data_IF_799145967763
#
_entry.id   IF_799145967763
#
_cell.length_a   1.000
_cell.length_b   1.000
_cell.length_c   1.000
_cell.angle_alpha   90.00
_cell.angle_beta   90.00
_cell.angle_gamma   90.00
#
_symmetry.space_group_name_H-M   'P 1'
#
loop_
_entity.id
_entity.type
_entity.pdbx_description
1 polymer ?
#
# COMPACT_ATOMS: atom_id res chain seq x y z
N UNK A 1 45.31 61.41 -2.34
CA UNK A 1 44.15 60.90 -2.39
C UNK A 1 43.32 60.17 -2.89
N UNK A 2 44.02 58.63 -2.68
CA UNK A 2 43.34 57.97 -4.06
C UNK A 2 44.27 56.82 -3.46
N UNK A 3 44.08 56.46 -1.77
CA UNK A 3 44.17 55.05 -1.47
C UNK A 3 43.71 54.10 -0.17
N UNK A 4 42.21 54.67 -0.28
CA UNK A 4 41.12 54.12 1.08
C UNK A 4 39.76 53.62 0.38
N UNK A 5 40.20 52.92 -1.29
CA UNK A 5 39.08 52.33 -1.38
C UNK A 5 39.09 50.49 -2.34
N UNK A 6 40.20 50.46 -2.00
CA UNK A 6 40.71 49.01 -2.83
C UNK A 6 40.24 48.11 -1.57
N UNK A 7 40.55 48.22 -0.33
CA UNK A 7 40.75 46.86 0.64
C UNK A 7 39.32 46.72 1.37
N UNK A 8 38.16 47.81 1.11
CA UNK A 8 36.99 47.37 1.39
C UNK A 8 36.23 46.42 0.25
N UNK A 9 36.69 46.86 -0.87
CA UNK A 9 35.84 45.34 -1.81
C UNK A 9 36.49 44.42 -1.55
N UNK A 10 37.86 43.82 -1.80
CA UNK A 10 38.37 42.48 -1.38
C UNK A 10 37.31 41.71 -0.53
N UNK A 11 37.21 43.20 0.90
CA UNK A 11 36.02 41.99 1.83
C UNK A 11 34.98 41.56 1.65
N UNK A 12 34.58 42.71 0.80
CA UNK A 12 33.23 42.25 0.43
C UNK A 12 32.94 40.95 -0.54
N UNK A 13 34.06 40.91 -1.71
CA UNK A 13 34.51 39.96 -2.07
C UNK A 13 34.28 38.22 -1.86
N UNK A 14 35.12 38.67 -0.54
CA UNK A 14 35.64 37.24 0.45
C UNK A 14 33.99 37.16 1.00
N UNK A 15 33.46 37.45 1.51
CA UNK A 15 32.34 37.60 2.07
C UNK A 15 31.09 36.97 1.34
N UNK A 16 31.17 37.18 -0.21
CA UNK A 16 30.11 37.11 -0.89
C UNK A 16 30.24 35.52 -1.35
N UNK A 17 31.65 35.35 -1.39
CA UNK A 17 32.01 33.87 -1.84
C UNK A 17 31.71 32.89 -0.46
N UNK A 18 32.09 33.60 0.72
CA UNK A 18 32.14 32.89 1.48
C UNK A 18 30.41 32.60 1.34
N UNK A 19 29.75 32.86 1.40
CA UNK A 19 27.95 32.99 1.78
C UNK A 19 27.44 31.88 0.57
N UNK A 20 27.85 32.01 -0.67
CA UNK A 20 27.65 31.70 -2.02
C UNK A 20 27.99 29.90 -1.56
N UNK A 21 29.16 29.52 -0.99
CA UNK A 21 29.45 28.68 -0.80
C UNK A 21 29.21 27.80 0.38
N UNK A 22 28.35 28.52 1.35
CA UNK A 22 27.22 27.88 2.49
C UNK A 22 26.26 27.75 1.78
N UNK A 23 25.41 28.54 1.16
CA UNK A 23 24.44 28.65 0.29
C UNK A 23 24.25 27.31 -0.24
N UNK A 24 25.14 26.75 -1.44
CA UNK A 24 25.46 25.78 -2.19
C UNK A 24 25.87 24.12 -1.21
N UNK A 25 26.29 24.52 -0.54
CA UNK A 25 26.32 23.08 0.78
C UNK A 25 24.79 23.09 1.79
N UNK A 26 24.14 24.21 1.98
CA UNK A 26 22.47 23.71 2.15
C UNK A 26 21.78 23.06 1.49
N UNK A 27 21.90 22.97 -0.04
CA UNK A 27 21.64 22.40 -1.02
C UNK A 27 22.14 20.84 -1.40
N UNK A 28 22.61 20.50 -0.14
CA UNK A 28 22.90 18.96 -0.62
C UNK A 28 21.92 17.86 0.12
N UNK A 29 21.45 18.02 1.17
CA UNK A 29 20.47 17.58 1.76
C UNK A 29 19.82 17.04 1.06
N UNK A 30 20.43 15.91 0.61
CA UNK A 30 19.38 14.76 -0.47
C UNK A 30 18.58 14.65 1.09
N UNK A 31 17.05 14.00 1.26
CA UNK A 31 16.42 13.18 1.94
C UNK A 31 17.08 11.88 1.86
N UNK A 32 17.68 11.44 2.92
CA UNK A 32 18.23 10.28 2.80
C UNK A 32 17.53 9.19 3.54
N UNK A 33 16.12 9.54 3.76
CA UNK A 33 15.20 8.47 4.36
C UNK A 33 14.51 7.40 2.99
N UNK A 34 14.54 8.37 1.61
CA UNK A 34 14.14 7.29 0.81
C UNK A 34 15.29 6.41 0.32
N UNK A 35 16.51 6.15 0.88
CA UNK A 35 17.46 5.36 0.73
C UNK A 35 17.73 3.96 1.18
N UNK A 36 17.20 3.72 2.65
CA UNK A 36 16.89 2.55 3.57
C UNK A 36 15.87 1.66 2.85
N UNK A 37 16.28 0.68 2.45
CA UNK A 37 15.38 -0.99 1.99
C UNK A 37 14.60 -0.41 3.12
N UNK A 38 12.79 -0.83 2.59
CA UNK A 38 11.85 -1.12 3.69
C UNK A 38 12.18 -2.33 4.24
N UNK A 39 11.83 -2.48 5.94
CA UNK A 39 11.86 -3.94 6.46
C UNK A 39 11.85 -4.68 6.35
N UNK A 40 11.84 -6.01 6.52
CA UNK A 40 10.72 -7.03 6.56
C UNK A 40 10.64 -7.78 7.61
N UNK A 41 9.23 -7.84 8.24
CA UNK A 41 8.29 -8.05 8.96
C UNK A 41 8.02 -9.59 8.90
N UNK A 42 7.67 -9.98 7.92
CA UNK A 42 7.45 -11.46 7.64
C UNK A 42 7.16 -12.15 6.21
N UNK A 43 6.88 -13.47 6.14
CA UNK A 43 6.72 -13.65 4.89
C UNK A 43 5.46 -14.56 4.84
N UNK A 44 4.71 -14.32 3.26
CA UNK A 44 3.54 -14.86 2.73
C UNK A 44 4.28 -16.16 2.29
N UNK A 45 3.47 -17.02 3.03
CA UNK A 45 3.26 -18.60 2.21
C UNK A 45 1.27 -18.74 2.01
N UNK A 46 0.68 -18.74 1.61
CA UNK A 46 -0.69 -19.30 1.45
C UNK A 46 -0.61 -20.64 0.41
N UNK A 47 -0.83 -21.81 0.92
CA UNK A 47 -1.37 -22.87 0.23
C UNK A 47 -3.20 -23.18 -0.44
N UNK A 48 -3.78 -22.07 -0.14
CA UNK A 48 -5.30 -22.35 -0.68
C UNK A 48 -5.17 -21.56 -2.24
N UNK A 49 -5.89 -21.72 -2.56
CA UNK A 49 -6.74 -20.90 -3.99
C UNK A 49 -7.99 -20.38 -3.50
N UNK A 50 -8.13 -19.43 -4.05
CA UNK A 50 -9.52 -18.56 -3.90
C UNK A 50 -9.82 -18.20 -5.47
N UNK A 51 -11.41 -17.82 -5.13
CA UNK A 51 -11.98 -17.30 -6.29
C UNK A 51 -12.22 -15.95 -6.31
N UNK A 52 -12.10 -15.50 -7.16
CA UNK A 52 -12.13 -14.06 -7.81
C UNK A 52 -13.44 -13.16 -8.61
N UNK A 53 -13.68 -12.11 -8.46
CA UNK A 53 -15.22 -11.84 -8.86
C UNK A 53 -15.26 -11.92 -10.12
N UNK A 54 -14.36 -13.11 -10.98
CA UNK A 54 -14.37 -13.26 -12.44
C UNK A 54 -14.66 -14.86 -12.57
N UNK A 55 -14.83 -14.96 -11.46
CA UNK A 55 -14.99 -17.20 -10.99
C UNK A 55 -13.40 -17.68 -11.57
N UNK A 56 -12.81 -17.04 -11.26
CA UNK A 56 -11.28 -17.01 -11.80
C UNK A 56 -10.44 -17.99 -10.36
N UNK A 57 -9.52 -18.98 -10.68
CA UNK A 57 -8.84 -19.13 -9.65
C UNK A 57 -7.63 -18.83 -8.93
N UNK A 58 -7.42 -17.84 -8.18
CA UNK A 58 -6.67 -17.16 -7.62
C UNK A 58 -5.73 -17.86 -6.29
N UNK A 59 -4.72 -18.08 -6.86
CA UNK A 59 -3.47 -18.48 -5.95
C UNK A 59 -2.22 -17.34 -5.88
N UNK A 60 -1.52 -18.67 -5.04
CA UNK A 60 -0.05 -17.44 -4.62
C UNK A 60 0.88 -17.20 -6.01
N UNK A 61 0.93 -18.41 -6.51
CA UNK A 61 1.58 -18.19 -8.14
C UNK A 61 1.16 -17.01 -8.64
N UNK A 62 0.08 -16.06 -8.84
CA UNK A 62 -0.39 -14.92 -9.39
C UNK A 62 0.45 -13.60 -9.22
N UNK A 63 0.77 -13.98 -8.05
CA UNK A 63 1.95 -13.30 -7.42
C UNK A 63 3.01 -12.70 -7.02
N UNK A 64 3.09 -14.23 -7.56
CA UNK A 64 5.42 -14.16 -7.71
C UNK A 64 5.71 -13.09 -8.70
N UNK A 65 6.63 -12.41 -8.39
CA UNK A 65 7.54 -11.55 -8.95
C UNK A 65 6.42 -10.37 -8.80
N UNK A 66 5.45 -9.94 -8.57
CA UNK A 66 4.78 -8.99 -8.44
C UNK A 66 4.96 -8.14 -6.45
N UNK A 67 4.50 -6.94 -6.77
CA UNK A 67 4.37 -6.16 -5.59
C UNK A 67 3.26 -5.82 -5.36
N UNK A 68 2.56 -6.40 -4.16
CA UNK A 68 0.61 -6.08 -3.98
C UNK A 68 0.53 -5.59 -2.62
N UNK A 69 -0.39 -5.07 -2.28
CA UNK A 69 -1.65 -4.87 -1.23
C UNK A 69 -2.69 -5.43 -0.92
N UNK A 70 -2.61 -6.50 0.37
CA UNK A 70 -3.62 -7.01 0.46
C UNK A 70 -4.66 -6.58 1.64
N UNK A 71 -6.31 -6.39 1.96
CA UNK A 71 -6.53 -6.14 2.70
C UNK A 71 -7.79 -7.32 2.81
N UNK A 72 -8.33 -7.34 4.07
CA UNK A 72 -9.73 -8.00 4.34
C UNK A 72 -10.54 -6.91 4.78
N UNK A 73 -11.88 -7.67 4.30
CA UNK A 73 -13.38 -6.28 4.12
C UNK A 73 -14.21 -7.33 3.82
N UNK A 74 -15.69 -6.90 4.08
CA UNK A 74 -17.03 -7.63 3.81
C UNK A 74 -18.51 -6.71 3.13
N UNK A 75 -18.67 -7.08 2.08
CA UNK A 75 -19.48 -5.72 1.00
C UNK A 75 -20.45 -5.15 2.05
N UNK A 76 -21.09 -5.99 2.82
CA UNK A 76 -22.18 -5.05 3.77
C UNK A 76 -21.57 -4.62 5.21
N UNK A 77 -20.24 -3.92 4.75
CA UNK A 77 -19.88 -3.58 6.32
C UNK A 77 -20.53 -1.97 6.17
N UNK A 78 -20.83 -1.92 7.69
CA UNK A 78 -21.57 -0.11 7.43
C UNK A 78 -20.62 0.54 7.98
N UNK A 79 -19.04 0.33 8.36
CA UNK A 79 -18.49 0.71 9.43
C UNK A 79 -17.32 1.69 8.98
N UNK A 80 -15.60 0.86 8.61
CA UNK A 80 -14.58 1.05 7.98
C UNK A 80 -14.54 1.03 6.69
N UNK A 81 -15.04 -0.51 6.43
CA UNK A 81 -14.69 -0.63 5.15
C UNK A 81 -15.21 0.54 3.66
N UNK A 82 -16.30 0.90 3.97
CA UNK A 82 -16.34 2.15 2.99
C UNK A 82 -14.84 3.19 2.77
N UNK A 83 -14.68 3.98 4.27
CA UNK A 83 -13.72 4.74 4.31
C UNK A 83 -12.05 3.57 3.29
N UNK A 84 -11.93 2.66 3.93
CA UNK A 84 -10.95 1.53 3.47
C UNK A 84 -10.80 1.56 2.22
N UNK A 85 -12.16 1.64 1.13
CA UNK A 85 -12.40 1.41 -0.28
C UNK A 85 -11.73 2.48 -1.24
N UNK A 86 -11.98 3.83 -0.66
CA UNK A 86 -12.28 4.97 -0.49
C UNK A 86 -10.51 4.91 -1.09
N UNK A 87 -10.01 4.63 0.12
CA UNK A 87 -8.40 4.41 -0.12
C UNK A 87 -7.89 3.84 -0.75
N UNK A 88 -8.33 2.72 -0.57
CA UNK A 88 -7.73 1.33 -1.62
C UNK A 88 -8.12 2.13 -3.35
N UNK A 89 -9.10 2.40 -3.74
CA UNK A 89 -8.96 3.18 -4.76
C UNK A 89 -8.14 4.37 -4.88
N UNK A 90 -7.63 5.31 -4.29
CA UNK A 90 -6.61 6.07 -4.64
C UNK A 90 -5.46 5.25 -4.99
N UNK A 91 -4.92 3.87 -4.24
CA UNK A 91 -3.67 2.96 -4.46
C UNK A 91 -4.08 2.52 -5.75
N UNK A 92 -5.37 2.28 -6.47
CA UNK A 92 -5.71 1.68 -7.22
C UNK A 92 -5.64 2.46 -8.52
N UNK A 93 -5.73 3.54 -8.71
CA UNK A 93 -5.86 4.86 -9.78
C UNK A 93 -4.54 5.14 -9.79
N UNK A 94 -4.10 4.96 -8.95
CA UNK A 94 -2.22 5.05 -9.45
C UNK A 94 -1.38 4.29 -9.91
N UNK A 95 -1.48 2.76 -9.54
CA UNK A 95 -0.91 1.90 -10.34
C UNK A 95 -1.75 1.00 -10.40
N UNK A 96 -3.15 0.72 -11.31
CA UNK A 96 -3.47 0.09 -12.15
C UNK A 96 -2.80 -0.52 -13.70
N UNK A 97 -2.12 0.98 -14.08
CA UNK A 97 -1.58 0.23 -15.33
C UNK A 97 0.10 -0.36 -15.15
N UNK A 98 0.21 -0.22 -13.94
CA UNK A 98 1.46 -0.98 -13.89
C UNK A 98 1.65 -2.48 -13.38
N UNK A 99 1.83 -3.57 -14.19
CA UNK A 99 1.93 -4.69 -14.61
C UNK A 99 2.87 -5.55 -13.51
N UNK A 100 3.62 -4.48 -12.43
CA UNK A 100 4.47 -5.35 -11.70
C UNK A 100 3.38 -5.55 -10.21
N UNK A 101 2.18 -4.57 -10.06
CA UNK A 101 1.84 -4.15 -9.03
C UNK A 101 0.16 -4.41 -8.53
N UNK A 102 0.12 -5.56 -7.57
CA UNK A 102 -1.68 -5.95 -8.05
C UNK A 102 -2.54 -5.29 -6.52
N UNK A 103 -3.35 -5.23 -6.29
CA UNK A 103 -4.62 -5.64 -5.07
C UNK A 103 -5.07 -6.91 -5.06
N UNK A 104 -5.12 -6.83 -4.08
CA UNK A 104 -5.76 -8.40 -2.85
C UNK A 104 -6.37 -8.13 -1.96
N UNK A 105 -8.09 -8.40 -2.11
CA UNK A 105 -8.96 -8.07 -1.21
C UNK A 105 -9.75 -9.51 -1.15
N UNK A 106 -9.47 -9.89 0.12
CA UNK A 106 -10.05 -11.29 0.94
C UNK A 106 -11.47 -10.65 1.28
N UNK A 107 -13.08 -11.19 1.04
CA UNK A 107 -13.96 -10.99 2.03
C UNK A 107 -13.82 -12.19 2.94
N UNK A 108 -14.05 -11.77 4.11
CA UNK A 108 -14.49 -12.24 5.31
C UNK A 108 -16.01 -13.03 5.61
N UNK A 109 -16.94 -12.76 4.38
CA UNK A 109 -18.28 -13.21 4.49
C UNK A 109 -18.42 -13.70 3.54
N UNK A 110 -17.92 -14.50 3.08
CA UNK A 110 -18.07 -16.03 1.59
C UNK A 110 -19.57 -16.51 1.80
N UNK A 111 -20.18 -16.27 2.60
CA UNK A 111 -21.45 -17.04 2.58
C UNK A 111 -22.70 -15.73 2.12
N UNK A 112 -22.32 -14.55 1.85
CA UNK A 112 -22.88 -13.12 1.80
C UNK A 112 -22.32 -12.88 0.10
N UNK A 113 -20.81 -12.69 0.11
CA UNK A 113 -19.62 -12.16 -1.02
C UNK A 113 -19.50 -13.12 -1.90
N UNK A 114 -21.02 -13.94 -2.57
CA UNK A 114 -20.41 -14.71 -3.54
C UNK A 114 -19.76 -14.15 -4.42
N UNK A 115 -19.02 -14.83 -5.89
CA UNK A 115 -18.41 -14.53 -6.97
C UNK A 115 -19.60 -13.35 -7.09
N UNK A 116 -20.88 -13.40 -7.78
CA UNK A 116 -21.67 -12.45 -7.66
C UNK A 116 -21.92 -11.01 -7.22
N UNK A 117 -22.03 -11.12 -5.96
CA UNK A 117 -21.74 -10.33 -5.18
C UNK A 117 -20.44 -9.61 -5.46
N UNK A 118 -19.50 -10.41 -5.83
CA UNK A 118 -18.08 -9.51 -5.72
C UNK A 118 -18.03 -8.74 -7.05
N UNK A 119 -18.89 -9.62 -7.94
CA UNK A 119 -18.48 -8.98 -9.51
C UNK A 119 -19.70 -7.28 -9.40
N UNK A 120 -20.46 -7.95 -8.86
CA UNK A 120 -21.68 -6.52 -8.87
C UNK A 120 -20.65 -5.56 -8.12
N UNK A 121 -19.86 -5.55 -6.62
CA UNK A 121 -19.51 -4.87 -6.17
C UNK A 121 -18.54 -4.13 -6.73
N UNK A 122 -17.51 -5.19 -7.83
CA UNK A 122 -16.32 -4.33 -8.49
C UNK A 122 -16.86 -3.73 -9.61
N UNK A 123 -17.70 -4.07 -10.55
CA UNK A 123 -18.69 -2.72 -11.20
C UNK A 123 -19.15 -1.83 -10.76
N UNK A 124 -19.65 -1.84 -9.44
CA UNK A 124 -19.76 -0.38 -8.66
C UNK A 124 -18.71 0.64 -8.32
N UNK A 125 -17.53 -0.21 -8.21
CA UNK A 125 -16.26 0.90 -7.98
C UNK A 125 -15.42 1.10 -9.26
N UNK A 126 -16.11 0.67 -10.70
CA UNK A 126 -15.08 0.74 -11.34
C UNK A 126 -13.95 0.07 -11.39
N UNK A 127 -13.73 -1.20 -10.88
CA UNK A 127 -12.03 -1.46 -11.07
C UNK A 127 -12.13 -2.67 -12.09
N UNK A 128 -10.68 -3.23 -12.65
CA UNK A 128 -10.73 -4.22 -13.26
C UNK A 128 -10.34 -5.71 -12.74
N UNK A 129 -10.54 -6.45 -12.78
CA UNK A 129 -10.09 -7.97 -12.01
C UNK A 129 -8.50 -7.74 -12.51
N UNK A 130 -8.31 -7.32 -13.61
CA UNK A 130 -6.67 -7.96 -13.73
C UNK A 130 -5.32 -7.32 -13.14
N UNK A 131 -6.10 -5.88 -12.65
CA UNK A 131 -5.32 -5.09 -11.32
C UNK A 131 -5.94 -5.16 -10.06
N UNK A 132 -7.32 -5.40 -9.69
CA UNK A 132 -7.34 -5.87 -8.60
C UNK A 132 -8.76 -6.63 -8.23
N UNK A 133 -8.47 -7.85 -7.62
CA UNK A 133 -8.39 -8.91 -7.27
C UNK A 133 -9.66 -9.25 -6.31
N UNK A 134 -11.02 -9.02 -5.95
CA UNK A 134 -11.42 -9.86 -4.94
C UNK A 134 -12.06 -11.02 -4.67
N UNK A 135 -11.55 -11.67 -3.68
CA UNK A 135 -11.69 -12.88 -3.63
C UNK A 135 -12.85 -13.71 -2.43
N UNK A 136 -13.17 -14.41 -2.89
CA UNK A 136 -13.76 -15.48 -2.02
C UNK A 136 -13.52 -17.02 -2.01
N UNK A 137 -13.82 -17.78 -0.45
CA UNK A 137 -13.72 -19.41 -1.05
C UNK A 137 -14.25 -19.83 0.41
N UNK A 138 -13.02 -21.03 0.92
CA UNK A 138 -13.66 -21.41 1.82
C UNK A 138 -13.49 -20.86 3.87
N UNK A 139 -14.45 -20.36 4.00
CA UNK A 139 -14.44 -19.60 5.63
C UNK A 139 -13.25 -19.71 6.14
N UNK A 140 -12.67 -20.63 6.55
CA UNK A 140 -11.84 -21.19 7.55
C UNK A 140 -10.52 -20.90 6.70
N UNK A 141 -10.38 -20.85 5.32
CA UNK A 141 -9.09 -20.79 4.72
C UNK A 141 -8.89 -19.25 4.57
N UNK A 142 -10.32 -18.53 4.67
CA UNK A 142 -9.74 -16.78 4.93
C UNK A 142 -9.45 -16.85 5.79
N UNK A 143 -9.84 -17.44 6.38
CA UNK A 143 -9.36 -16.87 8.44
C UNK A 143 -7.89 -16.98 8.66
N UNK A 144 -7.67 -18.45 8.03
CA UNK A 144 -6.16 -18.96 8.26
C UNK A 144 -5.35 -17.74 7.72
N UNK A 145 -5.52 -17.38 6.35
CA UNK A 145 -4.79 -16.87 5.46
C UNK A 145 -4.79 -15.11 6.34
N UNK A 146 -5.85 -14.40 6.65
CA UNK A 146 -5.63 -13.38 7.89
C UNK A 146 -5.08 -13.38 8.83
N UNK A 147 -4.70 -14.73 9.57
CA UNK A 147 -3.87 -14.71 10.10
C UNK A 147 -2.46 -14.79 9.99
N UNK A 148 -2.22 -15.71 8.76
CA UNK A 148 -0.68 -15.52 8.08
C UNK A 148 -0.20 -14.14 7.74
N UNK A 149 -1.43 -13.32 7.12
CA UNK A 149 -0.97 -11.82 7.33
C UNK A 149 -0.81 -11.04 8.35
N UNK A 150 -0.96 -11.57 9.31
CA UNK A 150 -0.79 -11.12 10.71
C UNK A 150 -2.13 -9.96 11.53
N UNK A 151 -3.14 -10.06 10.78
CA UNK A 151 -4.16 -9.41 10.75
C UNK A 151 -5.17 -10.14 11.42
N UNK A 152 -5.96 -9.37 12.08
CA UNK A 152 -7.29 -10.39 13.06
C UNK A 152 -8.38 -10.25 11.15
N UNK A 153 -8.89 -11.18 11.81
CA UNK A 153 -10.35 -12.00 10.66
C UNK A 153 -11.08 -12.67 11.58
N UNK A 154 -12.74 -12.46 12.15
CA UNK A 154 -13.55 -13.20 12.77
C UNK A 154 -14.62 -12.97 13.04
N UNK A 155 -15.69 -13.60 12.85
CA UNK A 155 -17.21 -12.94 13.76
C UNK A 155 -17.44 -13.18 14.56
N UNK A 156 -18.06 -11.94 15.13
CA UNK A 156 -18.54 -11.51 16.39
C UNK A 156 -19.83 -10.65 16.26
N UNK A 157 -21.12 -11.26 16.56
CA UNK A 157 -22.35 -10.92 16.53
C UNK A 157 -22.67 -10.08 17.38
N UNK A 158 -21.77 -9.04 18.29
CA UNK A 158 -21.80 -8.04 18.96
C UNK A 158 -21.19 -6.48 17.85
N UNK A 159 -20.47 -6.96 17.18
CA UNK A 159 -19.82 -5.86 16.12
C UNK A 159 -20.81 -5.63 15.20
N UNK A 160 -20.66 -4.37 14.36
CA UNK A 160 -21.71 -3.92 13.46
C UNK A 160 -20.93 -4.58 12.06
N UNK A 161 -22.24 -5.28 11.71
CA UNK A 161 -22.18 -6.10 10.52
C UNK A 161 -22.18 -7.36 10.94
N UNK A 162 -21.57 -7.88 12.30
CA UNK A 162 -21.68 -9.67 12.34
C UNK A 162 -20.35 -9.60 12.19
N UNK A 163 -19.23 -8.74 12.24
CA UNK A 163 -17.62 -9.38 11.80
C UNK A 163 -16.54 -8.29 12.16
N UNK A 164 -15.59 -8.85 12.80
CA UNK A 164 -14.39 -8.18 13.43
C UNK A 164 -13.03 -8.10 12.41
N UNK A 165 -12.75 -7.32 11.61
CA UNK A 165 -12.02 -6.90 10.56
C UNK A 165 -10.12 -6.31 11.21
N UNK A 166 -9.29 -6.02 10.54
CA UNK A 166 -8.17 -5.39 10.82
C UNK A 166 -8.41 -4.28 9.98
N UNK A 167 -8.29 -3.12 10.36
CA UNK A 167 -8.46 -1.58 9.56
C UNK A 167 -7.11 -1.55 8.44
N UNK A 168 -6.42 -2.49 8.62
CA UNK A 168 -4.92 -2.35 7.97
C UNK A 168 -4.35 -2.84 6.51
N UNK A 169 -4.21 -1.81 5.49
CA UNK A 169 -3.54 -2.64 4.19
C UNK A 169 -1.99 -3.09 5.08
N UNK A 170 -1.76 -4.33 3.77
CA UNK A 170 -0.05 -4.99 4.30
C UNK A 170 0.13 -5.28 2.71
N UNK A 171 1.48 -4.33 2.54
CA UNK A 171 2.37 -4.32 1.52
C UNK A 171 3.64 -5.44 1.25
N UNK A 172 3.20 -6.30 0.27
CA UNK A 172 4.19 -7.34 0.14
C UNK A 172 4.75 -7.18 -1.08
N UNK A 173 5.92 -7.74 -1.48
CA UNK A 173 7.07 -7.24 -2.14
C UNK A 173 7.07 -8.90 -2.98
N UNK A 174 7.80 -8.46 -3.89
CA UNK A 174 8.20 -9.66 -5.50
C UNK A 174 8.59 -10.91 -4.69
N UNK A 175 9.11 -10.87 -3.69
CA UNK A 175 9.73 -12.52 -2.95
C UNK A 175 9.01 -12.84 -1.89
N UNK A 176 7.29 -12.06 -2.76
CA UNK A 176 6.28 -12.47 -0.59
C UNK A 176 6.53 -12.14 0.88
N UNK A 177 7.69 -11.08 0.94
CA UNK A 177 8.28 -10.60 2.09
C UNK A 177 6.91 -9.31 2.72
N UNK A 178 6.72 -9.30 3.32
CA UNK A 178 5.87 -8.55 4.43
C UNK A 178 6.42 -7.00 4.66
N UNK A 179 6.21 -5.98 3.87
CA UNK A 179 7.39 -4.84 3.98
C UNK A 179 6.65 -3.77 5.05
N UNK A 180 5.04 -4.06 5.26
CA UNK A 180 4.63 -2.67 6.18
C UNK A 180 3.31 -3.16 6.46
N UNK A 181 2.73 -2.38 7.07
CA UNK A 181 1.68 -2.62 7.80
C UNK A 181 0.97 -1.53 7.87
N UNK A 182 -0.09 -0.50 7.31
CA UNK A 182 -0.79 0.46 6.97
C UNK A 182 -2.29 0.78 7.47
N UNK A 183 -2.59 1.48 8.45
CA UNK A 183 -4.07 1.78 8.31
C UNK A 183 -4.69 2.28 7.72
N UNK A 184 -5.70 1.67 7.41
CA UNK A 184 -6.37 1.95 5.91
C UNK A 184 -7.80 3.20 5.64
N UNK A 185 -7.96 3.21 7.37
CA UNK A 185 -8.62 4.40 7.61
C UNK A 185 -7.93 5.55 7.99
N UNK A 186 -6.61 6.48 7.52
CA UNK A 186 -5.90 7.46 8.43
C UNK A 186 -5.11 7.08 6.63
N UNK A 187 -5.60 8.64 6.36
CA UNK A 187 -4.89 9.04 5.06
C UNK A 187 -3.66 8.94 5.00
N UNK A 188 -3.29 9.60 5.72
CA UNK A 188 -1.73 10.15 6.28
C UNK A 188 -0.86 8.65 6.06
N UNK A 189 -1.58 7.63 6.54
CA UNK A 189 -1.04 6.41 6.17
C UNK A 189 -1.13 5.65 4.82
N UNK A 190 -2.07 5.71 4.41
CA UNK A 190 -2.07 5.16 2.91
C UNK A 190 -1.36 6.04 1.96
N UNK A 191 -1.32 7.31 2.38
CA UNK A 191 -0.07 8.37 1.96
C UNK A 191 1.80 7.35 1.86
N UNK A 192 1.98 7.19 3.13
CA UNK A 192 3.23 6.70 3.29
C UNK A 192 3.17 4.79 2.28
N UNK A 193 2.11 4.39 2.37
CA UNK A 193 2.12 3.47 1.64
C UNK A 193 1.95 3.87 0.21
N UNK A 194 1.49 4.49 -0.70
CA UNK A 194 1.91 5.21 -1.91
C UNK A 194 2.95 5.42 -1.85
N UNK A 195 3.77 6.15 -1.41
CA UNK A 195 4.99 6.08 -1.39
C UNK A 195 6.07 4.62 -1.50
N UNK A 196 5.69 3.94 -0.29
CA UNK A 196 6.59 2.69 -0.17
C UNK A 196 6.40 1.74 -1.24
N UNK A 197 4.87 1.53 -2.23
CA UNK A 197 5.14 1.33 -3.23
C UNK A 197 6.13 1.14 -4.46
N UNK A 198 5.56 2.62 -4.32
CA UNK A 198 6.98 3.44 -5.52
C UNK A 198 8.29 3.18 -5.34
N UNK A 199 8.67 3.11 -4.54
CA UNK A 199 10.04 2.41 -3.88
C UNK A 199 10.05 0.87 -4.22
N UNK A 200 9.63 0.19 -3.66
CA UNK A 200 9.54 -1.28 -4.26
C UNK A 200 9.26 -1.25 -5.67
N UNK A 201 8.56 -0.55 -6.52
CA UNK A 201 8.93 -0.41 -8.03
C UNK A 201 10.06 -0.10 -8.39
N UNK A 202 10.42 0.84 -8.16
CA UNK A 202 11.85 1.15 -8.53
C UNK A 202 12.96 0.41 -7.87
N UNK A 203 13.01 -0.39 -7.09
CA UNK A 203 13.80 -1.46 -6.35
C UNK A 203 14.12 -2.84 -7.77
N UNK A 204 15.30 -2.97 -7.80
CA UNK A 204 15.81 -3.86 -8.89
C UNK A 204 15.56 -5.29 -8.40
#
# INVERSE_FOLDING_TARGET
MLIFNLEKDSKVQIWAGLLMVVLTMISLGCDQSSREPLPVIGTIDIPYTFTDQQNRQIGQELFQGKIYVADFFFTSCPTICPIMKSQMLRIYEKFKDNDQFLLLSHSIDPEHDTVEVLNDYAARLAIEADSWHLVTGAKEEIYDTAFRYGLAAMEDKNAPGGFIHSGSFTLVDRQGKIRGYYKGTEEEAVDRLIKDIGRLIDEP
#
